data_IF_103006104322
#
_entry.id   IF_103006104322
#
_cell.length_a   1.000
_cell.length_b   1.000
_cell.length_c   1.000
_cell.angle_alpha   90.00
_cell.angle_beta   90.00
_cell.angle_gamma   90.00
#
_symmetry.space_group_name_H-M   'P 1'
#
loop_
_entity.id
_entity.type
_entity.pdbx_description
1 polymer ?
#
# COMPACT_ATOMS: atom_id res chain seq x y z
N UNK A 1 -30.08 -19.69 -5.16
CA UNK A 1 -29.43 -18.23 -3.78
C UNK A 1 -27.93 -17.73 -4.39
N UNK A 2 -28.01 -16.81 -4.93
CA UNK A 2 -27.03 -16.29 -5.64
C UNK A 2 -25.88 -15.60 -4.10
N UNK A 3 -24.87 -16.47 -3.67
CA UNK A 3 -24.32 -15.92 -2.97
C UNK A 3 -23.38 -14.80 -3.02
N UNK A 4 -23.54 -13.60 -2.77
CA UNK A 4 -22.74 -12.67 -2.76
C UNK A 4 -21.33 -12.80 -2.53
N UNK A 5 -20.52 -12.67 -3.11
CA UNK A 5 -19.37 -13.13 -3.02
C UNK A 5 -18.69 -11.48 -2.49
N UNK A 6 -18.96 -10.95 -1.39
CA UNK A 6 -18.01 -10.07 -0.61
C UNK A 6 -16.78 -9.85 -0.25
N UNK A 7 -15.76 -8.95 -1.00
CA UNK A 7 -14.50 -9.00 -1.49
C UNK A 7 -13.64 -9.74 -0.23
N UNK A 8 -13.10 -10.93 -0.03
CA UNK A 8 -12.45 -11.61 0.44
C UNK A 8 -11.45 -11.00 0.55
N UNK A 9 -10.88 -10.82 2.43
CA UNK A 9 -9.74 -10.15 2.58
C UNK A 9 -8.37 -10.84 1.89
N UNK A 10 -7.36 -9.94 1.96
CA UNK A 10 -5.92 -10.38 1.44
C UNK A 10 -5.11 -10.71 2.65
N UNK A 11 -5.38 -11.93 3.27
CA UNK A 11 -4.34 -12.61 4.56
C UNK A 11 -3.24 -12.28 4.37
N UNK A 12 -2.39 -11.40 5.31
CA UNK A 12 -2.79 -10.98 6.19
C UNK A 12 -3.87 -9.72 6.93
N UNK A 13 -4.12 -9.14 5.94
CA UNK A 13 -4.86 -7.63 5.62
C UNK A 13 -6.27 -8.24 6.29
N UNK A 14 -6.99 -7.09 7.08
CA UNK A 14 -8.21 -7.13 7.47
C UNK A 14 -9.46 -6.26 6.73
N UNK A 15 -8.69 -6.38 5.33
CA UNK A 15 -9.56 -5.57 4.66
C UNK A 15 -9.26 -6.40 2.89
N UNK A 16 -10.52 -6.34 2.02
CA UNK A 16 -10.60 -6.89 0.76
C UNK A 16 -9.87 -5.75 -0.32
N UNK A 17 -8.81 -4.78 0.00
CA UNK A 17 -8.71 -3.74 -1.13
C UNK A 17 -7.00 -4.62 -1.38
N UNK A 18 -7.09 -4.76 -2.75
CA UNK A 18 -5.55 -4.65 -3.35
C UNK A 18 -4.96 -3.55 -3.75
N UNK A 19 -3.85 -3.15 -3.17
CA UNK A 19 -3.38 -1.52 -3.55
C UNK A 19 -1.85 -1.86 -4.31
N UNK A 20 -1.23 -0.96 -4.62
CA UNK A 20 0.38 -1.05 -5.18
C UNK A 20 0.42 0.39 -5.89
N UNK A 21 0.85 1.52 -4.90
CA UNK A 21 1.27 2.53 -5.35
C UNK A 21 2.74 2.70 -4.97
N UNK A 22 3.37 3.53 -6.15
CA UNK A 22 4.85 3.69 -6.03
C UNK A 22 5.09 5.10 -6.85
N UNK A 23 6.46 5.31 -6.07
CA UNK A 23 6.69 6.66 -6.48
C UNK A 23 8.40 6.14 -6.82
N UNK A 24 8.75 6.77 -8.57
CA UNK A 24 10.30 6.41 -9.05
C UNK A 24 10.68 7.97 -9.50
N UNK A 25 12.26 7.77 -9.33
CA UNK A 25 12.90 8.73 -9.50
C UNK A 25 14.15 8.09 -10.68
N UNK A 26 14.41 8.92 -11.53
CA UNK A 26 15.38 8.53 -12.25
C UNK A 26 15.56 6.68 -12.60
N UNK A 27 14.18 6.31 -12.98
CA UNK A 27 13.77 4.93 -13.17
C UNK A 27 14.13 3.92 -11.67
N UNK A 28 14.35 4.24 -10.73
CA UNK A 28 14.55 3.72 -9.62
C UNK A 28 13.19 3.78 -8.24
N UNK A 29 12.54 3.51 -7.57
CA UNK A 29 11.22 2.95 -6.69
C UNK A 29 12.22 3.67 -5.34
N UNK A 30 11.75 4.81 -5.13
CA UNK A 30 12.07 5.38 -4.10
C UNK A 30 11.50 5.24 -2.90
N UNK A 31 9.88 5.06 -3.09
CA UNK A 31 8.43 4.87 -2.63
C UNK A 31 7.93 3.86 -2.57
N UNK A 32 6.90 3.25 -2.28
CA UNK A 32 5.90 2.33 -2.59
C UNK A 32 5.04 2.11 -1.05
N UNK A 33 3.80 1.86 -1.43
CA UNK A 33 2.10 1.80 -0.23
C UNK A 33 2.47 -0.17 -1.22
N UNK A 34 2.67 -1.05 -0.78
CA UNK A 34 1.59 -2.32 -1.48
C UNK A 34 1.27 -2.78 -0.01
N UNK A 35 0.24 -3.96 -0.60
CA UNK A 35 -0.16 -5.11 0.31
C UNK A 35 0.39 -6.41 -0.22
N UNK A 36 1.31 -7.40 0.31
CA UNK A 36 1.86 -8.62 -0.62
C UNK A 36 1.21 -9.85 0.24
N UNK A 37 0.31 -10.82 -0.70
CA UNK A 37 -0.49 -12.14 0.80
C UNK A 37 0.89 -12.85 0.97
N UNK A 38 0.91 -12.94 2.62
CA UNK A 38 1.27 -13.37 3.68
C UNK A 38 2.49 -12.16 4.08
N UNK A 39 2.60 -11.27 4.00
CA UNK A 39 3.27 -10.20 4.31
C UNK A 39 2.01 -8.93 5.35
N UNK A 40 1.02 -8.71 4.29
CA UNK A 40 -0.09 -7.81 4.65
C UNK A 40 0.15 -6.54 4.05
N UNK A 41 0.08 -4.88 5.17
CA UNK A 41 -0.22 -4.04 4.53
C UNK A 41 1.66 -3.52 4.91
N UNK A 42 2.37 -3.11 3.90
CA UNK A 42 3.45 -2.46 4.25
C UNK A 42 4.02 -1.16 3.06
N UNK A 43 4.76 -0.59 3.38
CA UNK A 43 5.91 0.57 2.63
C UNK A 43 7.31 0.52 2.49
N UNK A 44 7.51 0.48 1.37
CA UNK A 44 8.97 0.47 1.22
C UNK A 44 9.75 1.73 0.96
N UNK A 45 10.90 2.02 1.19
CA UNK A 45 11.52 3.26 1.52
C UNK A 45 12.79 3.09 0.95
N UNK A 46 13.39 3.05 -0.08
CA UNK A 46 14.52 2.58 -0.92
C UNK A 46 14.63 1.16 -0.50
N UNK A 47 15.82 0.83 -0.12
CA UNK A 47 15.67 -0.46 0.33
C UNK A 47 15.17 -1.51 1.97
N UNK A 48 14.35 -0.55 2.23
CA UNK A 48 13.69 -0.85 3.44
C UNK A 48 12.17 -1.41 3.46
N UNK A 49 11.61 -2.16 4.25
CA UNK A 49 10.23 -2.90 4.05
C UNK A 49 9.67 -2.47 5.97
N UNK A 50 8.29 -1.61 5.54
CA UNK A 50 8.22 -0.94 7.32
C UNK A 50 6.58 -1.53 7.13
N UNK A 51 6.40 -2.14 8.33
CA UNK A 51 4.36 -2.01 8.24
C UNK A 51 3.82 -1.17 8.02
N UNK A 52 2.64 -0.82 7.61
CA UNK A 52 1.48 0.12 6.87
C UNK A 52 0.44 -0.58 7.84
N UNK A 53 -0.10 0.75 8.59
CA UNK A 53 -1.80 0.36 9.30
C UNK A 53 -2.27 1.35 8.42
N UNK A 54 -3.47 0.44 7.00
CA UNK A 54 -4.58 0.32 6.24
C UNK A 54 -5.58 0.77 7.49
N UNK A 55 -5.83 1.90 7.04
CA UNK A 55 -7.09 3.00 7.66
C UNK A 55 -8.12 3.41 6.52
N UNK A 56 -7.81 3.19 5.20
CA UNK A 56 -8.99 3.52 4.09
C UNK A 56 -8.15 4.15 2.95
N UNK A 57 -9.09 4.10 1.86
CA UNK A 57 -8.09 4.09 0.47
C UNK A 57 -8.12 5.64 0.53
N UNK A 58 -8.76 6.54 1.54
CA UNK A 58 -8.67 8.27 1.05
C UNK A 58 -7.38 8.45 2.02
N UNK A 59 -7.13 7.79 3.39
CA UNK A 59 -5.66 7.95 4.09
C UNK A 59 -4.56 6.98 3.15
N UNK A 60 -4.88 6.26 2.64
CA UNK A 60 -3.81 5.55 2.12
C UNK A 60 -3.18 6.23 0.56
N UNK A 61 -3.97 7.14 0.32
CA UNK A 61 -3.74 8.04 -0.65
C UNK A 61 -2.73 9.17 -0.39
N UNK A 62 -3.56 9.98 0.93
CA UNK A 62 -2.92 10.99 1.77
C UNK A 62 -1.54 11.01 2.14
N UNK A 63 -1.22 9.59 2.89
CA UNK A 63 0.25 9.32 3.21
C UNK A 63 0.98 8.78 2.26
N UNK A 64 0.62 8.30 1.25
CA UNK A 64 1.42 8.58 -0.11
C UNK A 64 1.83 9.81 -0.51
N UNK A 65 0.87 10.49 -1.52
CA UNK A 65 1.33 11.81 -0.99
C UNK A 65 2.13 12.98 -0.27
N UNK A 66 2.26 12.81 1.02
CA UNK A 66 2.96 13.54 2.10
C UNK A 66 4.42 12.52 2.00
N UNK A 67 4.30 11.32 1.94
CA UNK A 67 5.55 10.58 2.03
C UNK A 67 6.51 10.83 0.10
N UNK A 68 5.99 10.89 -1.04
CA UNK A 68 5.65 11.42 -1.92
C UNK A 68 6.83 13.35 -1.70
N UNK A 69 5.98 14.26 -0.96
CA UNK A 69 6.51 15.27 -1.02
C UNK A 69 8.05 15.31 -0.28
N UNK A 70 7.82 14.87 0.58
CA UNK A 70 8.88 14.89 1.57
C UNK A 70 10.22 14.36 0.59
N UNK A 71 10.31 13.40 -0.60
CA UNK A 71 11.30 12.92 -1.46
C UNK A 71 11.29 13.47 -2.61
N UNK A 72 10.03 14.89 -3.36
CA UNK A 72 10.63 15.08 -4.57
C UNK A 72 11.60 16.31 -4.33
N UNK A 73 11.96 16.51 -3.28
CA UNK A 73 13.01 17.57 -3.06
C UNK A 73 14.38 17.21 -4.14
#
# INVERSE_FOLDING_TARGET
>A
MLNARGHESIPPTSHGFKYRLVYARDGRRVLGFDNERGKGDHMHLGSEERPYRFRGVTQLLEDFAVEVGKRRK
#
